data_IF_534577250006
#
_entry.id   IF_534577250006
#
_cell.length_a   1.000
_cell.length_b   1.000
_cell.length_c   1.000
_cell.angle_alpha   90.00
_cell.angle_beta   90.00
_cell.angle_gamma   90.00
#
_symmetry.space_group_name_H-M   'P 1'
#
loop_
_entity.id
_entity.type
_entity.pdbx_description
1 polymer ?
#
# COMPACT_ATOMS: atom_id res chain seq x y z
N UNK A 1 -4.46 -0.77 -15.53
CA UNK A 1 -3.56 -1.99 -15.12
C UNK A 1 -3.18 -3.05 -16.12
N UNK A 2 -2.01 -3.62 -15.76
CA UNK A 2 -1.89 -4.88 -16.76
C UNK A 2 -1.06 -5.95 -15.98
N UNK A 3 -1.63 -6.76 -16.24
CA UNK A 3 -1.38 -8.46 -15.49
C UNK A 3 -2.48 -8.48 -14.77
N UNK A 4 -2.18 -9.40 -13.53
CA UNK A 4 -3.66 -9.50 -12.65
C UNK A 4 -2.70 -9.75 -11.36
N UNK A 5 -3.47 -8.66 -10.31
CA UNK A 5 -3.00 -9.09 -9.06
C UNK A 5 -3.21 -10.25 -8.11
N UNK A 6 -2.37 -10.82 -7.47
CA UNK A 6 -2.19 -11.97 -6.70
C UNK A 6 -3.05 -11.35 -5.49
N UNK A 7 -3.81 -12.53 -4.84
CA UNK A 7 -4.55 -12.39 -3.45
C UNK A 7 -6.23 -12.17 -3.97
N UNK A 8 -6.95 -11.50 -2.90
CA UNK A 8 -8.35 -11.19 -2.64
C UNK A 8 -8.23 -9.73 -2.81
N UNK A 9 -9.44 -8.80 -3.35
CA UNK A 9 -9.49 -7.67 -3.70
C UNK A 9 -11.18 -8.09 -3.96
N UNK A 10 -11.39 -7.09 -2.94
CA UNK A 10 -13.62 -6.47 -2.90
C UNK A 10 -14.21 -8.32 -3.12
N UNK A 11 -13.66 -8.83 -2.10
CA UNK A 11 -14.35 -10.44 -2.31
C UNK A 11 -14.08 -11.81 -3.50
N UNK A 12 -12.72 -11.09 -4.08
CA UNK A 12 -12.55 -11.78 -5.53
C UNK A 12 -11.26 -12.43 -5.43
N UNK A 13 -11.07 -13.53 -5.09
CA UNK A 13 -9.69 -14.07 -5.26
C UNK A 13 -8.96 -14.93 -6.09
N UNK A 14 -8.03 -14.13 -6.35
CA UNK A 14 -6.89 -14.78 -7.35
C UNK A 14 -5.50 -15.79 -6.96
N UNK A 15 -5.62 -16.16 -5.82
CA UNK A 15 -4.90 -16.97 -5.58
C UNK A 15 -4.89 -18.29 -6.41
N UNK A 16 -5.72 -19.03 -7.05
CA UNK A 16 -5.39 -19.92 -7.93
C UNK A 16 -5.22 -19.88 -8.72
N UNK A 17 -4.87 -18.55 -9.67
CA UNK A 17 -4.29 -17.91 -11.24
C UNK A 17 -2.64 -18.64 -11.32
N UNK A 18 -2.88 -18.94 -12.64
CA UNK A 18 -1.45 -19.61 -12.86
C UNK A 18 -0.05 -18.96 -12.84
N UNK A 19 1.26 -19.15 -12.43
CA UNK A 19 1.94 -17.99 -11.75
C UNK A 19 2.29 -17.09 -12.61
N UNK A 20 2.45 -17.54 -13.94
CA UNK A 20 2.86 -17.03 -15.54
C UNK A 20 1.65 -16.01 -16.32
N UNK A 21 0.87 -16.28 -15.13
CA UNK A 21 0.18 -14.63 -15.59
C UNK A 21 0.05 -13.74 -14.46
N UNK A 22 0.73 -13.79 -13.85
CA UNK A 22 1.04 -13.08 -12.18
C UNK A 22 1.76 -11.63 -13.03
N UNK A 23 2.66 -12.03 -13.78
CA UNK A 23 3.31 -10.98 -14.15
C UNK A 23 3.78 -10.52 -15.40
N UNK A 24 3.63 -9.05 -15.65
CA UNK A 24 3.58 -8.06 -16.79
C UNK A 24 4.84 -8.24 -17.34
N UNK A 25 4.33 -8.56 -18.83
CA UNK A 25 5.63 -8.57 -19.83
C UNK A 25 5.94 -7.09 -20.07
N UNK A 26 7.19 -6.62 -20.98
CA UNK A 26 7.52 -5.42 -21.24
C UNK A 26 7.35 -4.88 -22.52
N UNK A 27 6.68 -6.16 -22.96
CA UNK A 27 6.14 -6.11 -24.43
C UNK A 27 4.41 -5.39 -24.38
N UNK A 28 3.87 -5.50 -23.27
CA UNK A 28 2.60 -5.35 -23.01
C UNK A 28 2.83 -3.96 -22.32
N UNK A 29 3.88 -3.73 -21.65
CA UNK A 29 3.69 -2.56 -21.27
C UNK A 29 4.13 -1.01 -22.12
N UNK A 30 4.96 -1.58 -23.33
CA UNK A 30 5.70 -0.90 -23.98
C UNK A 30 3.97 -0.74 -25.05
N UNK A 31 2.79 -1.38 -25.46
CA UNK A 31 1.90 -2.09 -26.16
C UNK A 31 0.85 -0.23 -25.44
N UNK A 32 0.39 -0.92 -24.02
CA UNK A 32 -0.38 0.35 -23.30
C UNK A 32 0.58 1.78 -23.47
N UNK A 33 1.48 1.87 -23.39
CA UNK A 33 2.49 3.30 -23.36
C UNK A 33 2.55 3.85 -24.82
N UNK A 34 2.27 2.76 -25.87
CA UNK A 34 2.30 3.17 -27.14
C UNK A 34 1.28 4.03 -27.70
N UNK A 35 -0.40 3.46 -27.24
CA UNK A 35 -1.09 3.99 -27.69
C UNK A 35 -2.32 4.87 -26.81
N UNK A 36 -1.63 4.64 -25.42
CA UNK A 36 -2.35 6.01 -24.59
C UNK A 36 -1.67 7.06 -24.56
N UNK A 37 -0.44 7.20 -24.32
CA UNK A 37 0.34 8.05 -24.54
C UNK A 37 0.21 9.27 -25.20
N UNK A 38 -0.56 8.80 -26.67
CA UNK A 38 -0.94 9.46 -27.94
C UNK A 38 -2.37 10.20 -27.40
N UNK A 39 -3.10 9.78 -26.20
CA UNK A 39 -4.70 10.60 -25.92
C UNK A 39 -4.34 11.54 -24.91
N UNK A 40 -3.42 11.00 -23.79
CA UNK A 40 -2.55 12.48 -22.99
C UNK A 40 -1.60 11.68 -21.84
N UNK A 41 -1.26 13.42 -21.45
CA UNK A 41 0.49 12.78 -21.46
C UNK A 41 0.22 12.25 -19.45
N UNK A 42 -0.92 12.75 -18.96
CA UNK A 42 -1.45 12.06 -17.66
C UNK A 42 -1.34 9.99 -17.50
N UNK A 43 -0.66 9.34 -18.53
CA UNK A 43 -0.45 8.30 -18.48
C UNK A 43 0.07 7.54 -16.73
N UNK A 44 -0.18 6.89 -16.13
CA UNK A 44 -0.01 5.79 -15.16
C UNK A 44 -0.12 4.55 -15.58
N UNK A 45 0.88 3.45 -15.44
CA UNK A 45 0.60 2.13 -15.60
C UNK A 45 0.62 1.71 -14.10
N UNK A 46 -0.08 0.70 -13.65
CA UNK A 46 0.28 -0.25 -13.06
C UNK A 46 0.33 -1.49 -13.67
N UNK A 47 1.58 -2.04 -13.10
CA UNK A 47 1.93 -3.63 -13.99
C UNK A 47 2.16 -4.84 -12.74
N UNK A 48 1.75 -5.84 -12.95
CA UNK A 48 1.94 -6.66 -11.95
C UNK A 48 3.52 -7.61 -12.13
N UNK A 49 3.84 -7.25 -10.86
CA UNK A 49 5.42 -7.58 -10.85
C UNK A 49 5.54 -8.46 -9.73
N UNK A 50 4.85 -9.28 -9.55
CA UNK A 50 4.19 -10.21 -8.24
C UNK A 50 3.99 -9.62 -6.41
N UNK A 51 3.40 -8.14 -6.72
CA UNK A 51 2.51 -7.44 -6.15
C UNK A 51 1.37 -8.83 -5.25
N UNK A 52 1.22 -8.23 -4.40
CA UNK A 52 -0.18 -8.97 -3.88
C UNK A 52 -1.41 -8.22 -3.55
N UNK A 53 -2.88 -8.20 -3.39
CA UNK A 53 -2.74 -7.23 -2.28
C UNK A 53 -3.43 -8.29 -1.15
N UNK A 54 -3.52 -7.16 0.12
CA UNK A 54 -3.19 -8.09 1.16
C UNK A 54 -2.84 -8.83 2.47
N UNK A 55 -2.70 -9.33 3.27
CA UNK A 55 -1.54 -10.11 3.75
C UNK A 55 -0.93 -11.41 3.63
N UNK A 56 -0.44 -12.17 3.04
CA UNK A 56 -0.20 -12.95 2.65
C UNK A 56 0.99 -14.04 3.28
N UNK A 57 0.28 -15.63 3.48
CA UNK A 57 1.59 -16.54 3.44
C UNK A 57 2.69 -16.55 2.67
N UNK A 58 3.66 -16.29 3.36
CA UNK A 58 5.26 -16.16 2.66
C UNK A 58 5.19 -17.51 1.75
N UNK A 59 5.45 -17.19 1.00
CA UNK A 59 5.67 -17.99 -0.83
C UNK A 59 4.69 -18.15 -2.01
N UNK A 60 3.50 -17.49 -2.18
CA UNK A 60 3.10 -17.92 -2.75
C UNK A 60 3.22 -17.15 -4.27
N UNK A 61 3.78 -15.83 -4.30
CA UNK A 61 3.89 -14.72 -5.37
C UNK A 61 4.92 -14.15 -4.59
N UNK A 62 6.47 -13.99 -5.24
CA UNK A 62 7.33 -13.15 -5.08
C UNK A 62 7.51 -11.83 -5.85
N UNK A 63 7.70 -10.72 -5.11
CA UNK A 63 7.95 -9.33 -5.78
C UNK A 63 9.39 -9.50 -6.54
N UNK A 64 9.20 -8.79 -8.41
CA UNK A 64 10.25 -9.06 -9.24
C UNK A 64 10.19 -7.83 -9.57
N UNK A 65 11.11 -6.51 -8.77
CA UNK A 65 11.10 -5.84 -9.26
C UNK A 65 12.08 -5.00 -10.48
N UNK A 66 12.78 -6.30 -10.77
CA UNK A 66 13.57 -6.34 -11.90
C UNK A 66 12.50 -6.11 -13.20
N UNK A 67 10.97 -6.43 -13.36
CA UNK A 67 10.21 -6.13 -14.20
C UNK A 67 10.00 -4.78 -14.52
N UNK A 68 9.91 -4.18 -13.55
CA UNK A 68 10.19 -2.55 -13.72
C UNK A 68 11.34 -2.04 -14.87
N UNK A 69 12.22 -2.29 -14.11
CA UNK A 69 13.33 -2.07 -14.97
C UNK A 69 13.01 -2.55 -16.02
N UNK A 70 13.06 -3.63 -16.40
CA UNK A 70 13.02 -4.53 -17.65
C UNK A 70 12.10 -3.89 -18.77
N UNK A 71 11.08 -3.12 -18.02
CA UNK A 71 9.57 -2.45 -19.00
C UNK A 71 10.04 -0.63 -19.34
N UNK A 72 10.99 -0.33 -18.19
CA UNK A 72 11.66 1.14 -18.94
C UNK A 72 12.66 0.53 -19.66
N UNK A 73 13.50 -0.12 -19.63
CA UNK A 73 14.31 -0.41 -20.82
C UNK A 73 13.80 -0.21 -22.34
N UNK A 74 13.20 -1.81 -22.38
CA UNK A 74 12.08 -1.93 -23.07
C UNK A 74 11.36 -0.60 -24.33
N UNK A 75 11.09 -0.38 -22.94
CA UNK A 75 9.86 1.51 -23.61
C UNK A 75 10.85 2.37 -24.38
N UNK A 76 12.06 2.20 -23.46
CA UNK A 76 13.10 3.56 -24.25
C UNK A 76 13.98 2.76 -25.40
N UNK A 77 14.33 1.86 -25.19
CA UNK A 77 14.69 1.12 -26.67
C UNK A 77 13.88 1.43 -27.44
N UNK A 78 12.23 1.22 -27.51
CA UNK A 78 11.45 1.52 -28.57
C UNK A 78 11.20 2.96 -28.87
N UNK A 79 11.30 3.68 -28.27
CA UNK A 79 11.56 5.07 -28.48
C UNK A 79 12.47 6.03 -29.00
N UNK A 80 13.66 5.16 -28.62
CA UNK A 80 15.24 5.73 -28.69
C UNK A 80 15.06 6.84 -27.92
N UNK A 81 15.01 6.63 -26.32
CA UNK A 81 14.80 7.16 -25.24
C UNK A 81 15.93 6.92 -24.38
N UNK A 82 17.10 6.44 -24.34
CA UNK A 82 17.51 6.08 -23.45
C UNK A 82 17.81 6.81 -22.19
N UNK A 83 17.23 6.07 -20.89
CA UNK A 83 17.67 7.30 -19.83
C UNK A 83 16.94 7.87 -19.18
N UNK A 84 15.46 8.57 -20.00
CA UNK A 84 14.71 9.05 -20.01
C UNK A 84 13.81 8.73 -18.32
N UNK A 85 13.61 6.80 -18.54
CA UNK A 85 12.40 6.61 -17.42
C UNK A 85 10.90 7.18 -18.04
N UNK A 86 10.37 6.36 -19.00
CA UNK A 86 9.04 7.07 -20.14
C UNK A 86 8.24 6.52 -19.34
N UNK A 87 7.95 5.38 -18.17
CA UNK A 87 6.63 4.85 -17.80
C UNK A 87 6.70 5.61 -16.48
N UNK A 88 5.72 6.18 -15.82
CA UNK A 88 5.46 5.97 -14.74
C UNK A 88 4.22 5.04 -14.00
N UNK A 89 5.52 4.77 -13.40
CA UNK A 89 4.43 3.32 -12.36
C UNK A 89 3.55 3.43 -11.16
N UNK A 90 2.76 2.40 -11.03
CA UNK A 90 1.98 2.50 -9.44
C UNK A 90 2.34 1.28 -9.40
N UNK A 91 2.82 1.12 -7.92
CA UNK A 91 2.76 -0.25 -6.98
C UNK A 91 1.36 -0.15 -6.42
N UNK A 92 0.91 -1.05 -6.94
CA UNK A 92 -0.39 -2.19 -6.28
C UNK A 92 0.45 -2.77 -5.15
N UNK A 93 -0.73 -2.99 -4.08
CA UNK A 93 -0.56 -3.85 -2.93
C UNK A 93 1.30 -3.71 -2.15
N UNK A 94 1.38 -2.57 -2.12
CA UNK A 94 2.50 -2.29 -1.05
C UNK A 94 3.04 -2.92 0.05
N UNK A 95 1.87 -3.52 0.98
CA UNK A 95 2.03 -3.65 2.32
C UNK A 95 2.52 -5.17 2.71
N UNK A 96 3.70 -5.20 3.47
CA UNK A 96 4.39 -6.37 3.65
C UNK A 96 6.10 -5.89 2.91
N UNK A 97 5.49 -5.41 1.82
CA UNK A 97 6.97 -5.50 1.04
C UNK A 97 7.87 -4.62 1.99
N UNK A 98 9.23 -5.46 1.41
CA UNK A 98 10.60 -4.68 2.67
C UNK A 98 10.84 -3.34 1.47
N UNK A 99 11.57 -2.91 2.81
CA UNK A 99 11.87 -1.41 2.52
C UNK A 99 12.72 -1.48 1.34
N UNK A 100 13.83 -2.39 1.34
CA UNK A 100 14.57 -2.20 -0.14
C UNK A 100 13.99 -2.61 -1.79
N UNK A 101 13.07 -3.67 -1.31
CA UNK A 101 12.34 -3.46 -2.90
C UNK A 101 11.21 -2.25 -3.24
N UNK A 102 11.22 -1.44 -2.00
CA UNK A 102 10.05 -0.92 -2.47
C UNK A 102 11.20 0.77 -2.96
N UNK A 103 12.20 0.71 -2.31
CA UNK A 103 13.41 1.92 -2.73
C UNK A 103 13.68 1.46 -4.01
N UNK A 104 14.13 0.26 -4.28
CA UNK A 104 14.27 -0.02 -6.11
C UNK A 104 13.00 0.41 -7.38
N UNK A 105 12.12 -0.11 -6.51
CA UNK A 105 10.56 0.32 -7.28
C UNK A 105 10.74 1.74 -7.59
N UNK A 106 10.97 2.77 -6.61
CA UNK A 106 10.85 4.54 -6.79
C UNK A 106 11.81 4.55 -7.81
N UNK A 107 13.36 3.47 -7.98
CA UNK A 107 14.53 3.72 -8.95
C UNK A 107 13.85 3.45 -10.01
N UNK A 108 13.14 2.83 -10.18
CA UNK A 108 12.46 2.59 -11.38
C UNK A 108 11.28 2.98 -12.18
N UNK A 109 10.91 3.39 -11.63
CA UNK A 109 9.81 4.87 -11.54
C UNK A 109 8.42 4.68 -11.16
N UNK A 110 8.56 3.94 -9.91
CA UNK A 110 7.21 4.09 -9.54
C UNK A 110 7.32 5.14 -9.06
N UNK A 111 5.49 5.86 -8.89
CA UNK A 111 5.54 7.34 -8.51
C UNK A 111 4.47 7.65 -7.90
N UNK A 112 3.74 6.53 -7.64
CA UNK A 112 2.63 6.22 -6.49
C UNK A 112 2.30 4.91 -6.14
N UNK A 113 2.36 4.64 -4.26
CA UNK A 113 2.40 3.30 -4.12
C UNK A 113 0.48 3.28 -3.25
N UNK A 114 0.39 2.31 -3.44
CA UNK A 114 -1.62 2.25 -2.79
C UNK A 114 -1.17 1.67 -1.33
N UNK A 115 -1.90 1.66 -0.15
CA UNK A 115 -1.62 1.86 1.13
C UNK A 115 -3.12 1.39 1.69
N UNK A 116 -3.51 0.32 2.01
CA UNK A 116 -4.60 -0.21 2.69
C UNK A 116 -4.23 -1.17 3.95
N UNK A 117 -3.77 -2.82 3.68
CA UNK A 117 -3.94 -2.96 4.47
C UNK A 117 -3.10 -2.49 6.23
N UNK A 118 -2.05 -2.36 5.15
CA UNK A 118 -1.17 -1.97 6.68
C UNK A 118 -1.72 -0.59 7.56
N UNK A 119 -2.77 -0.08 6.63
CA UNK A 119 -3.30 1.42 7.51
C UNK A 119 -4.74 0.65 8.04
N UNK A 120 -5.42 0.20 7.58
CA UNK A 120 -6.69 -0.69 8.29
C UNK A 120 -5.99 -1.51 9.71
N UNK A 121 -4.58 -2.33 9.89
CA UNK A 121 -4.08 -2.88 10.85
C UNK A 121 -3.58 -1.44 11.82
N UNK A 122 -3.29 -0.73 11.18
CA UNK A 122 -2.77 0.58 12.58
C UNK A 122 -3.88 1.39 13.23
N UNK A 123 -4.82 1.32 12.14
CA UNK A 123 -6.27 2.06 13.02
C UNK A 123 -6.64 1.08 13.84
N UNK A 124 -6.94 -0.42 13.78
CA UNK A 124 -7.35 -1.23 14.82
C UNK A 124 -6.46 -1.13 15.50
N UNK A 125 -4.82 -1.28 15.60
CA UNK A 125 -4.52 -1.49 16.66
C UNK A 125 -4.66 -0.14 17.41
N UNK A 126 -4.55 1.06 17.34
CA UNK A 126 -4.76 2.26 17.85
C UNK A 126 -6.22 2.16 18.59
N UNK A 127 -7.33 1.42 18.43
CA UNK A 127 -8.69 0.46 19.07
C UNK A 127 -8.39 -0.10 20.19
N UNK A 128 -7.82 -1.06 19.43
CA UNK A 128 -7.50 -2.28 20.51
C UNK A 128 -6.55 -1.81 21.59
N UNK A 129 -5.73 -1.01 21.54
CA UNK A 129 -4.77 -0.48 22.69
C UNK A 129 -5.34 0.56 23.54
N UNK A 130 -6.29 1.49 23.08
CA UNK A 130 -7.16 2.31 24.20
C UNK A 130 -7.83 1.48 24.89
N UNK A 131 -8.80 0.48 24.08
CA UNK A 131 -9.57 -0.51 24.96
C UNK A 131 -8.93 -1.43 25.87
N UNK A 132 -7.84 -1.65 25.44
CA UNK A 132 -6.83 -2.86 26.63
C UNK A 132 -6.61 -1.89 27.48
N UNK A 133 -5.91 -0.69 27.38
CA UNK A 133 -5.17 0.31 28.74
C UNK A 133 -6.96 0.21 29.57
N UNK A 134 -8.15 1.13 28.96
CA UNK A 134 -9.19 1.82 29.74
C UNK A 134 -9.93 0.55 29.68
N UNK A 135 -10.04 -0.45 29.96
CA UNK A 135 -11.11 -1.69 29.87
C UNK A 135 -11.93 -1.52 31.06
N UNK A 136 -11.54 -1.66 32.18
CA UNK A 136 -12.01 -1.18 33.37
C UNK A 136 -13.31 -0.01 33.59
N UNK A 137 -12.65 0.76 32.45
CA UNK A 137 -13.51 2.25 32.52
C UNK A 137 -14.44 1.97 31.71
N UNK A 138 -14.37 1.02 30.76
CA UNK A 138 -15.45 1.26 29.29
C UNK A 138 -16.91 -0.15 29.90
N UNK A 139 -16.75 -0.06 31.10
CA UNK A 139 -18.01 -1.44 31.34
C UNK A 139 -19.28 -1.11 31.53
N UNK A 140 -19.34 0.52 32.07
CA UNK A 140 -20.32 1.15 32.67
C UNK A 140 -20.29 3.11 32.54
N UNK A 141 -20.96 3.41 32.50
CA UNK A 141 -21.27 4.93 32.29
C UNK A 141 -20.93 5.62 33.84
N UNK A 142 -20.78 4.83 34.83
CA UNK A 142 -20.33 5.38 36.32
C UNK A 142 -19.91 3.95 36.71
N UNK A 143 -19.05 4.06 37.78
CA UNK A 143 -18.53 2.90 38.28
C UNK A 143 -16.95 2.94 37.49
N UNK A 144 -16.14 2.74 38.55
CA UNK A 144 -14.53 2.35 38.08
C UNK A 144 -13.42 2.10 38.99
N UNK A 145 -12.39 1.74 38.75
CA UNK A 145 -11.68 0.96 39.71
C UNK A 145 -11.15 2.01 40.65
N UNK A 146 -11.75 3.71 40.26
CA UNK A 146 -10.90 4.32 41.30
C UNK A 146 -12.21 5.10 42.34
N UNK A 147 -13.67 4.52 42.14
CA UNK A 147 -14.77 4.41 43.00
C UNK A 147 -15.81 4.48 42.13
N UNK A 148 -17.04 3.74 42.77
CA UNK A 148 -18.63 3.21 42.15
C UNK A 148 -19.16 4.30 41.98
N UNK A 149 -19.37 5.32 42.60
CA UNK A 149 -20.27 7.04 41.93
C UNK A 149 -19.59 7.83 41.00
N UNK A 150 -17.75 7.19 40.31
CA UNK A 150 -16.89 8.31 39.21
C UNK A 150 -17.98 8.33 37.87
N UNK A 151 -17.94 9.03 37.03
CA UNK A 151 -18.37 8.97 35.34
C UNK A 151 -16.70 9.13 34.58
N UNK A 152 -17.84 7.57 33.74
CA UNK A 152 -16.52 7.22 32.79
C UNK A 152 -16.82 7.88 31.25
N UNK A 153 -17.26 8.87 31.55
CA UNK A 153 -17.73 9.73 29.95
C UNK A 153 -16.19 10.24 29.19
N UNK A 154 -15.28 10.19 30.49
CA UNK A 154 -13.98 10.69 29.47
C UNK A 154 -13.30 9.97 28.89
N UNK A 155 -13.20 8.26 29.18
CA UNK A 155 -13.06 7.29 28.27
C UNK A 155 -14.15 6.75 27.04
N UNK A 156 -15.52 6.73 27.18
CA UNK A 156 -16.20 6.15 26.65
C UNK A 156 -16.33 6.82 25.56
N UNK A 157 -16.49 8.00 25.39
CA UNK A 157 -16.25 9.56 24.23
C UNK A 157 -15.86 8.67 23.46
N UNK A 158 -16.68 8.25 22.03
CA UNK A 158 -15.96 7.63 20.98
C UNK A 158 -14.81 8.50 20.23
N UNK A 159 -14.91 9.94 20.66
CA UNK A 159 -14.19 10.72 20.05
C UNK A 159 -12.40 10.34 20.25
N UNK A 160 -12.53 9.71 21.92
CA UNK A 160 -10.79 9.23 22.52
C UNK A 160 -10.58 8.22 21.52
N UNK A 161 -11.51 6.42 21.75
CA UNK A 161 -10.97 5.76 21.05
C UNK A 161 -10.65 6.14 19.32
N UNK A 162 -11.47 6.77 18.83
CA UNK A 162 -11.57 7.68 17.28
C UNK A 162 -10.09 7.99 17.28
N UNK A 163 -9.46 9.13 18.20
CA UNK A 163 -8.42 9.64 18.27
C UNK A 163 -7.79 8.68 17.97
N UNK A 164 -7.20 8.32 19.05
CA UNK A 164 -5.84 6.83 19.19
C UNK A 164 -5.98 6.11 17.82
N UNK A 165 -6.79 5.85 17.09
CA UNK A 165 -6.76 4.92 16.07
C UNK A 165 -6.19 5.81 15.13
N UNK A 166 -6.53 6.95 15.04
CA UNK A 166 -6.45 8.38 14.47
C UNK A 166 -4.22 8.38 14.19
N UNK A 167 -4.08 8.28 15.63
CA UNK A 167 -2.94 8.36 15.91
C UNK A 167 -1.94 7.39 15.22
N UNK A 168 -2.59 5.97 15.84
CA UNK A 168 -1.80 5.10 15.32
C UNK A 168 -1.63 4.85 13.73
N UNK A 169 -2.72 5.66 13.01
CA UNK A 169 -2.71 5.88 11.25
C UNK A 169 -1.70 6.55 11.17
N UNK A 170 -1.53 7.61 11.28
CA UNK A 170 -1.02 8.89 11.53
C UNK A 170 0.43 8.09 11.82
N UNK A 171 1.20 7.46 12.72
CA UNK A 171 2.25 6.81 13.16
C UNK A 171 3.01 5.89 11.68
N UNK A 172 1.98 5.13 11.62
CA UNK A 172 2.48 4.40 10.38
C UNK A 172 2.24 4.72 9.02
N UNK A 173 1.65 6.07 8.43
CA UNK A 173 1.53 6.58 7.33
C UNK A 173 2.53 7.09 6.75
N UNK A 174 3.73 8.08 8.48
CA UNK A 174 4.99 9.02 8.13
C UNK A 174 5.59 7.60 7.97
N UNK A 175 5.65 6.43 8.61
CA UNK A 175 6.60 5.26 8.02
C UNK A 175 6.45 5.23 6.60
N UNK A 176 5.57 4.81 6.06
CA UNK A 176 5.00 4.59 4.51
C UNK A 176 5.71 6.10 3.51
N UNK A 177 5.74 7.14 4.22
CA UNK A 177 6.39 8.78 3.31
C UNK A 177 7.69 8.57 3.48
N UNK A 178 7.84 7.42 4.55
CA UNK A 178 9.48 7.78 4.79
C UNK A 178 9.98 6.49 3.80
N UNK A 179 9.52 5.59 3.86
CA UNK A 179 9.54 4.59 2.93
C UNK A 179 9.98 4.80 1.27
N UNK A 180 8.93 5.64 1.12
CA UNK A 180 8.89 6.72 -0.28
C UNK A 180 9.40 7.60 -0.85
N UNK A 181 10.95 7.75 0.26
CA UNK A 181 11.57 8.66 0.46
C UNK A 181 10.65 10.48 0.00
N UNK A 182 9.70 10.85 0.48
CA UNK A 182 8.65 11.52 0.07
C UNK A 182 8.91 12.21 1.24
N UNK A 183 9.60 12.62 2.21
CA UNK A 183 9.47 13.16 3.31
C UNK A 183 10.21 14.69 2.83
N UNK A 184 9.29 15.76 3.30
CA UNK A 184 9.26 17.54 3.60
C UNK A 184 9.79 17.86 1.73
N UNK A 185 8.60 17.06 0.93
CA UNK A 185 8.52 17.49 -0.35
C UNK A 185 7.42 18.51 -0.90
N UNK A 186 6.91 18.88 0.06
CA UNK A 186 5.88 20.01 -0.13
C UNK A 186 6.65 21.18 -0.35
N UNK A 187 6.86 21.88 -1.32
CA UNK A 187 7.50 23.45 -1.64
C UNK A 187 6.61 24.73 -1.21
#
# INVERSE_FOLDING_TARGET
ELGITGGEEDGVDNSTVDSSKLYTHPTEVYYAYEKLSKISPNLTIAAAFGNVHGVYRPGNVKLSVEILENSQRYVEEQLGKQGEKPVSFVFHGGSGSSADDIARSIEYGVIKMNLDTDMQWAFSCGIRDYYAQYKDYLQTQIGNPEGDDLPNKKYYDPRKSLRAAEEAFVERLKQSFADLHCIGRNQ
#
